data_IF_382801167171
#
_entry.id   IF_382801167171
#
_cell.length_a   1.000
_cell.length_b   1.000
_cell.length_c   1.000
_cell.angle_alpha   90.00
_cell.angle_beta   90.00
_cell.angle_gamma   90.00
#
_symmetry.space_group_name_H-M   'P 1'
#
loop_
_entity.id
_entity.type
_entity.pdbx_description
1 polymer ?
#
# COMPACT_ATOMS: atom_id res chain seq x y z
N UNK A 1 -11.09 -45.65 -68.84
CA UNK A 1 -11.91 -45.00 -67.31
C UNK A 1 -10.63 -45.38 -66.00
N UNK A 2 -9.66 -44.26 -65.83
CA UNK A 2 -8.49 -44.53 -65.01
C UNK A 2 -9.02 -43.80 -63.43
N UNK A 3 -8.85 -44.69 -62.72
CA UNK A 3 -9.05 -44.63 -61.22
C UNK A 3 -8.08 -44.33 -60.69
N UNK A 4 -8.24 -42.88 -60.19
CA UNK A 4 -6.87 -42.63 -59.53
C UNK A 4 -7.21 -42.58 -57.46
N UNK A 5 -6.38 -43.82 -56.85
CA UNK A 5 -6.81 -43.60 -55.49
C UNK A 5 -5.87 -42.66 -54.96
N UNK A 6 -6.55 -41.75 -54.28
CA UNK A 6 -6.03 -41.07 -52.90
C UNK A 6 -5.59 -41.40 -52.42
N UNK A 7 -4.08 -41.97 -51.70
CA UNK A 7 -3.62 -41.65 -50.56
C UNK A 7 -3.66 -40.76 -49.07
N UNK A 8 -4.92 -40.71 -48.58
CA UNK A 8 -4.32 -39.94 -47.75
C UNK A 8 -3.57 -39.95 -46.28
N UNK A 9 -2.42 -39.03 -46.45
CA UNK A 9 -1.37 -38.96 -45.74
C UNK A 9 -1.52 -38.59 -44.95
N UNK A 10 -2.27 -39.36 -43.31
CA UNK A 10 -2.38 -38.83 -42.40
C UNK A 10 -1.40 -38.12 -41.59
N UNK A 11 -1.07 -37.23 -41.37
CA UNK A 11 0.09 -36.38 -40.30
C UNK A 11 -0.33 -36.29 -38.72
N UNK A 12 0.09 -37.75 -37.96
CA UNK A 12 0.27 -37.90 -36.41
C UNK A 12 1.21 -36.34 -36.18
N UNK A 13 0.71 -35.51 -35.68
CA UNK A 13 1.20 -34.30 -35.04
C UNK A 13 1.49 -34.93 -33.41
N UNK A 14 2.41 -35.77 -33.37
CA UNK A 14 2.65 -36.08 -31.94
C UNK A 14 3.12 -34.55 -31.17
N UNK A 15 1.85 -33.92 -30.32
CA UNK A 15 2.62 -33.02 -29.07
C UNK A 15 3.43 -33.55 -28.12
N UNK A 16 4.74 -33.71 -28.67
CA UNK A 16 5.62 -33.36 -27.94
C UNK A 16 5.38 -32.56 -26.47
N UNK A 17 4.54 -32.67 -25.76
CA UNK A 17 4.57 -32.29 -24.15
C UNK A 17 5.99 -32.06 -23.72
N UNK A 18 6.81 -30.91 -23.80
CA UNK A 18 8.02 -30.99 -23.00
C UNK A 18 7.21 -30.62 -21.50
N UNK A 19 7.99 -31.84 -20.67
CA UNK A 19 7.56 -31.19 -19.94
C UNK A 19 8.55 -30.23 -18.91
N UNK A 20 7.52 -29.58 -18.95
CA UNK A 20 7.50 -27.81 -18.38
C UNK A 20 8.13 -28.02 -17.02
N UNK A 21 9.30 -27.89 -16.82
CA UNK A 21 10.08 -27.83 -15.46
C UNK A 21 9.59 -26.71 -14.59
N UNK A 22 9.89 -27.02 -13.24
CA UNK A 22 9.30 -25.90 -11.78
C UNK A 22 9.38 -24.51 -12.76
N UNK A 23 8.53 -23.71 -12.77
CA UNK A 23 8.45 -22.32 -13.44
C UNK A 23 7.04 -21.55 -12.92
N UNK A 24 7.35 -20.13 -13.18
CA UNK A 24 6.12 -19.69 -12.73
C UNK A 24 5.36 -19.97 -11.71
N UNK A 25 4.49 -19.45 -11.77
CA UNK A 25 3.51 -19.55 -10.45
C UNK A 25 3.19 -20.62 -9.65
N UNK A 26 3.39 -20.92 -8.32
CA UNK A 26 3.15 -22.40 -7.72
C UNK A 26 2.51 -22.11 -6.02
N UNK A 27 1.41 -22.76 -6.19
CA UNK A 27 0.61 -22.28 -4.61
C UNK A 27 0.30 -23.65 -3.97
N UNK A 28 0.01 -23.06 -2.65
CA UNK A 28 -0.41 -23.93 -2.16
C UNK A 28 -1.11 -23.71 -0.68
N UNK A 29 -1.91 -24.58 0.46
CA UNK A 29 -2.69 -24.04 1.21
C UNK A 29 -1.56 -24.62 2.62
N UNK A 30 -0.45 -24.11 3.27
CA UNK A 30 -0.04 -24.40 4.26
C UNK A 30 -1.00 -24.45 6.00
N UNK A 31 -1.23 -25.56 6.56
CA UNK A 31 -1.92 -25.87 7.43
C UNK A 31 -0.67 -25.80 8.56
N UNK A 32 -0.61 -24.69 9.66
CA UNK A 32 0.40 -24.47 10.35
C UNK A 32 -0.81 -24.17 11.87
N UNK A 33 -1.00 -25.46 12.44
CA UNK A 33 -2.07 -24.94 13.38
C UNK A 33 -3.27 -25.09 13.47
N UNK A 34 -3.85 -24.25 13.89
CA UNK A 34 -4.91 -23.71 14.00
C UNK A 34 -4.99 -22.44 12.57
N UNK A 35 -3.76 -22.46 11.84
CA UNK A 35 -4.20 -21.59 10.75
C UNK A 35 -4.04 -21.92 9.28
N UNK A 36 -4.75 -21.28 8.44
CA UNK A 36 -4.34 -21.75 6.85
C UNK A 36 -4.01 -20.84 6.07
N UNK A 37 -2.71 -20.81 5.53
CA UNK A 37 -1.75 -20.06 5.47
C UNK A 37 -1.90 -20.12 3.77
N UNK A 38 -2.09 -19.88 2.31
CA UNK A 38 -1.58 -19.26 0.82
C UNK A 38 -0.61 -19.25 1.37
N UNK A 39 0.73 -20.28 0.06
CA UNK A 39 2.11 -19.77 0.46
C UNK A 39 1.72 -20.03 -1.34
N UNK A 40 2.25 -18.86 -1.92
CA UNK A 40 2.95 -18.67 -3.43
C UNK A 40 4.64 -18.39 -3.06
N UNK A 41 4.78 -19.35 -4.32
CA UNK A 41 6.16 -19.45 -5.29
C UNK A 41 6.33 -18.84 -6.52
N UNK A 42 6.90 -17.75 -7.00
CA UNK A 42 7.05 -17.39 -8.29
C UNK A 42 8.50 -17.68 -8.94
N UNK A 43 8.67 -18.36 -9.86
CA UNK A 43 9.93 -18.91 -10.15
C UNK A 43 10.19 -18.56 -11.72
N UNK A 44 11.75 -17.71 -12.53
CA UNK A 44 12.21 -17.58 -12.82
C UNK A 44 13.38 -18.25 -13.30
N UNK A 45 13.59 -19.10 -14.05
CA UNK A 45 14.65 -20.06 -14.11
C UNK A 45 15.36 -19.25 -15.15
N UNK A 46 14.94 -18.45 -15.84
CA UNK A 46 16.04 -16.80 -17.06
C UNK A 46 16.59 -16.39 -16.88
N UNK A 47 16.56 -15.97 -15.22
CA UNK A 47 17.64 -15.12 -14.71
C UNK A 47 18.79 -15.76 -14.64
N UNK A 48 19.87 -15.14 -14.96
CA UNK A 48 21.63 -15.38 -14.43
C UNK A 48 21.98 -16.29 -14.65
N UNK A 49 21.44 -17.96 -15.09
CA UNK A 49 22.00 -19.11 -14.84
C UNK A 49 21.83 -19.86 -13.64
N UNK A 50 21.17 -19.33 -12.49
CA UNK A 50 20.70 -19.92 -11.33
C UNK A 50 19.33 -19.84 -10.99
N UNK A 51 18.47 -18.97 -11.75
CA UNK A 51 16.79 -18.61 -11.58
C UNK A 51 16.85 -17.52 -10.34
N UNK A 52 15.59 -16.87 -10.70
CA UNK A 52 15.42 -15.92 -9.58
C UNK A 52 14.02 -16.36 -8.64
N UNK A 53 13.50 -16.64 -7.48
CA UNK A 53 12.38 -16.57 -6.95
C UNK A 53 11.69 -15.74 -5.46
N UNK A 54 10.73 -15.42 -5.66
CA UNK A 54 10.23 -14.76 -4.74
C UNK A 54 8.68 -15.50 -4.29
N UNK A 55 8.41 -15.21 -2.65
CA UNK A 55 7.33 -15.82 -2.28
C UNK A 55 6.03 -14.71 -1.69
N UNK A 56 5.33 -15.39 -1.90
CA UNK A 56 3.72 -14.28 -1.30
C UNK A 56 3.31 -15.28 -0.36
N UNK A 57 2.69 -14.54 0.89
CA UNK A 57 1.60 -14.71 1.88
C UNK A 57 0.51 -13.76 1.70
N UNK A 58 -0.36 -14.11 1.14
CA UNK A 58 -1.47 -12.86 0.88
C UNK A 58 -2.30 -12.71 1.88
N UNK A 59 -2.77 -13.55 3.04
CA UNK A 59 -3.11 -13.51 4.01
C UNK A 59 -2.48 -12.46 4.84
N UNK A 60 -1.04 -12.15 5.03
CA UNK A 60 -0.45 -11.74 5.68
C UNK A 60 0.41 -10.68 4.91
N UNK A 61 -0.10 -9.89 3.98
CA UNK A 61 0.12 -8.97 2.87
C UNK A 61 1.54 -9.01 2.65
N UNK A 62 2.49 -10.04 2.91
CA UNK A 62 3.71 -10.22 2.57
C UNK A 62 4.02 -10.62 1.08
N UNK A 63 4.33 -9.85 0.45
CA UNK A 63 4.37 -10.24 -0.93
C UNK A 63 6.13 -9.75 -1.33
N UNK A 64 6.36 -10.44 -2.58
CA UNK A 64 7.42 -10.38 -2.99
C UNK A 64 8.82 -10.31 -2.21
N UNK A 65 8.88 -11.43 -1.61
CA UNK A 65 9.71 -11.62 -0.15
C UNK A 65 10.75 -12.58 -1.05
N UNK A 66 11.85 -11.73 -0.91
CA UNK A 66 13.30 -12.36 -1.46
C UNK A 66 13.84 -13.86 -1.27
N UNK A 67 13.49 -14.67 -2.33
CA UNK A 67 13.68 -16.17 -1.97
C UNK A 67 15.37 -16.59 -2.50
N UNK A 68 15.69 -16.97 -1.55
CA UNK A 68 17.17 -18.03 -2.37
C UNK A 68 16.75 -19.46 -2.27
N UNK A 69 17.28 -19.49 -4.02
CA UNK A 69 17.20 -20.99 -4.29
C UNK A 69 18.51 -21.30 -4.20
N UNK A 70 18.61 -22.69 -3.88
CA UNK A 70 19.61 -23.55 -3.63
C UNK A 70 19.55 -24.43 -4.06
N UNK A 71 18.11 -25.17 -5.19
CA UNK A 71 18.14 -26.02 -6.27
C UNK A 71 16.84 -25.89 -6.84
N UNK A 72 17.09 -25.73 -8.10
CA UNK A 72 15.91 -25.17 -8.92
C UNK A 72 15.85 -26.34 -10.05
N UNK A 73 15.39 -27.52 -10.24
CA UNK A 73 15.36 -27.96 -11.78
C UNK A 73 13.87 -28.82 -12.47
N UNK A 74 14.38 -29.18 -13.30
CA UNK A 74 12.40 -29.80 -13.95
C UNK A 74 11.86 -30.58 -13.20
N UNK A 75 12.44 -31.19 -11.86
CA UNK A 75 11.38 -32.03 -11.15
C UNK A 75 12.20 -31.63 -9.56
N UNK A 76 12.79 -30.79 -9.29
CA UNK A 76 12.82 -30.30 -7.84
C UNK A 76 13.39 -29.15 -7.39
N UNK A 77 12.79 -28.29 -6.34
CA UNK A 77 12.86 -26.95 -5.78
C UNK A 77 13.77 -27.02 -4.32
N UNK A 78 14.44 -26.43 -3.78
CA UNK A 78 15.31 -26.43 -2.78
C UNK A 78 15.60 -25.21 -2.40
N UNK A 79 14.37 -24.28 -1.43
CA UNK A 79 14.93 -22.78 -1.18
C UNK A 79 15.03 -22.39 0.18
N UNK A 80 15.64 -21.46 0.61
CA UNK A 80 15.12 -20.79 1.93
C UNK A 80 14.52 -18.76 1.67
N UNK A 81 14.21 -18.85 2.84
CA UNK A 81 13.69 -17.33 2.56
C UNK A 81 14.40 -16.88 4.51
N UNK A 82 15.32 -16.18 4.28
CA UNK A 82 16.10 -15.88 5.01
C UNK A 82 15.38 -14.88 6.13
N UNK A 83 14.55 -13.96 6.07
CA UNK A 83 14.53 -12.81 6.59
C UNK A 83 12.74 -13.81 7.23
N UNK A 84 12.57 -14.69 6.94
CA UNK A 84 10.93 -15.39 7.71
C UNK A 84 11.79 -16.53 8.17
N UNK A 85 13.64 -17.05 8.40
CA UNK A 85 13.84 -18.18 8.70
C UNK A 85 13.45 -19.52 8.22
N UNK A 86 12.87 -19.69 7.37
CA UNK A 86 11.78 -20.31 6.69
C UNK A 86 12.61 -21.35 5.39
N UNK A 87 12.21 -22.44 5.25
CA UNK A 87 12.94 -23.38 4.45
C UNK A 87 12.29 -24.57 3.11
N UNK A 88 12.09 -24.39 2.28
CA UNK A 88 11.06 -25.35 1.55
C UNK A 88 11.47 -26.36 0.64
N UNK A 89 11.47 -27.66 0.89
CA UNK A 89 12.03 -28.88 -0.10
C UNK A 89 11.53 -29.42 -0.90
N UNK A 90 10.98 -29.83 -2.23
CA UNK A 90 9.97 -30.62 -2.95
C UNK A 90 10.08 -31.17 -4.08
N UNK A 91 9.53 -32.11 -4.58
CA UNK A 91 9.84 -32.89 -5.72
C UNK A 91 8.50 -32.48 -6.50
N UNK A 92 8.08 -32.30 -7.96
CA UNK A 92 7.59 -32.24 -9.28
C UNK A 92 7.24 -33.75 -9.35
N UNK A 93 5.63 -34.31 -9.07
CA UNK A 93 5.27 -35.37 -9.28
C UNK A 93 4.29 -35.08 -9.97
N UNK A 94 3.64 -35.14 -11.52
CA UNK A 94 2.06 -35.36 -12.29
C UNK A 94 1.75 -34.08 -11.91
N UNK A 95 2.06 -32.86 -11.73
CA UNK A 95 1.95 -31.58 -12.03
C UNK A 95 2.11 -30.84 -10.42
N UNK A 96 2.07 -31.32 -9.82
CA UNK A 96 1.93 -31.04 -8.31
C UNK A 96 3.55 -30.91 -7.46
N UNK A 97 4.15 -30.11 -7.08
CA UNK A 97 5.31 -30.46 -5.69
C UNK A 97 4.76 -30.72 -4.23
N UNK A 98 4.69 -31.63 -4.33
CA UNK A 98 4.77 -32.41 -3.16
C UNK A 98 6.19 -31.97 -1.92
N UNK A 99 5.91 -31.00 -0.71
CA UNK A 99 7.25 -31.22 -0.52
C UNK A 99 7.09 -30.67 1.20
N UNK A 100 7.89 -30.65 1.71
CA UNK A 100 8.27 -30.14 3.20
C UNK A 100 8.41 -28.54 3.54
N UNK A 101 7.72 -27.77 4.06
CA UNK A 101 7.85 -26.73 4.67
C UNK A 101 8.28 -26.58 6.23
N UNK A 102 9.37 -25.56 6.08
CA UNK A 102 10.04 -26.00 7.86
C UNK A 102 10.55 -24.22 8.18
N UNK A 103 9.50 -24.17 10.07
CA UNK A 103 10.02 -22.71 9.83
C UNK A 103 10.28 -22.76 11.85
N UNK A 104 11.07 -22.44 12.01
CA UNK A 104 11.24 -22.56 13.32
C UNK A 104 11.39 -23.43 13.94
N UNK A 105 11.97 -24.43 13.12
CA UNK A 105 12.51 -26.18 13.61
C UNK A 105 11.10 -27.03 13.45
N UNK A 106 10.29 -26.31 13.27
CA UNK A 106 8.88 -26.95 12.71
C UNK A 106 8.59 -27.43 11.18
N UNK A 107 8.35 -28.58 11.23
CA UNK A 107 7.95 -29.44 9.55
C UNK A 107 6.61 -29.53 9.16
N UNK A 108 6.23 -28.80 8.32
CA UNK A 108 4.46 -29.01 7.91
C UNK A 108 4.56 -29.43 6.32
N UNK A 109 4.08 -30.39 5.66
CA UNK A 109 3.18 -30.53 4.65
C UNK A 109 2.98 -29.71 4.05
N UNK A 110 3.43 -29.47 2.47
CA UNK A 110 3.23 -28.68 1.83
C UNK A 110 2.81 -29.02 0.21
N UNK A 111 2.08 -29.12 -0.10
CA UNK A 111 1.40 -29.42 -1.85
C UNK A 111 1.47 -28.33 -2.23
N UNK A 112 2.18 -27.84 -3.26
CA UNK A 112 1.85 -26.21 -4.44
C UNK A 112 1.88 -27.09 -5.50
N UNK A 113 0.43 -26.17 -6.57
CA UNK A 113 -0.01 -26.68 -7.80
C UNK A 113 0.20 -25.46 -8.23
N UNK A 114 0.41 -25.53 -10.00
CA UNK A 114 0.59 -24.44 -10.72
C UNK A 114 -0.25 -24.11 -10.93
N UNK A 115 -0.27 -22.37 -11.06
CA UNK A 115 -1.18 -21.47 -11.14
C UNK A 115 -1.31 -20.29 -10.25
N UNK A 116 -1.95 -18.73 -10.97
CA UNK A 116 -1.57 -17.78 -10.32
C UNK A 116 -1.86 -18.15 -8.70
N UNK A 117 -2.06 -17.32 -7.88
CA UNK A 117 -2.77 -16.74 -6.82
C UNK A 117 -3.69 -16.00 -7.83
N UNK A 118 -5.22 -16.31 -7.53
CA UNK A 118 -6.32 -15.78 -7.97
C UNK A 118 -5.95 -14.25 -7.82
N UNK A 119 -6.21 -13.44 -8.95
CA UNK A 119 -5.91 -12.07 -8.27
C UNK A 119 -6.98 -11.70 -7.82
N UNK A 120 -7.29 -11.16 -6.65
CA UNK A 120 -8.27 -10.36 -5.58
C UNK A 120 -9.26 -9.53 -6.81
N UNK A 121 -10.36 -10.09 -6.48
CA UNK A 121 -11.23 -8.65 -7.19
C UNK A 121 -10.92 -7.45 -6.62
N UNK A 122 -11.10 -6.72 -7.53
CA UNK A 122 -10.96 -5.01 -7.09
C UNK A 122 -11.49 -4.35 -8.25
N UNK A 123 -13.12 -3.86 -7.56
CA UNK A 123 -13.74 -3.81 -8.60
C UNK A 123 -13.79 -2.32 -8.75
N UNK A 124 -13.32 -1.47 -8.11
CA UNK A 124 -12.99 0.19 -8.12
C UNK A 124 -11.77 0.39 -8.53
N UNK A 125 -10.92 -0.70 -8.91
CA UNK A 125 -9.51 -0.01 -9.98
C UNK A 125 -9.99 0.41 -11.34
N UNK A 126 -10.06 1.39 -11.85
CA UNK A 126 -10.25 1.90 -12.92
C UNK A 126 -9.29 1.17 -13.91
N UNK A 127 -10.67 0.79 -15.31
CA UNK A 127 -10.07 0.16 -16.39
C UNK A 127 -9.84 1.01 -17.44
N UNK A 128 -8.40 0.76 -18.51
CA UNK A 128 -8.47 1.32 -19.73
C UNK A 128 -9.93 1.08 -20.60
N UNK A 129 -10.08 2.63 -21.57
CA UNK A 129 -9.45 3.51 -21.14
C UNK A 129 -9.87 4.71 -20.07
N UNK A 130 -9.34 4.80 -19.82
CA UNK A 130 -9.54 6.01 -18.49
C UNK A 130 -10.69 7.20 -18.52
N UNK A 131 -10.84 7.45 -19.89
CA UNK A 131 -12.24 9.04 -20.50
C UNK A 131 -11.30 10.33 -19.56
N UNK A 132 -9.86 10.27 -18.65
CA UNK A 132 -9.34 11.36 -18.88
C UNK A 132 -7.95 11.32 -19.37
N UNK A 133 -7.10 12.55 -19.24
CA UNK A 133 -5.73 12.49 -19.27
C UNK A 133 -4.75 12.17 -18.09
N UNK A 134 -3.67 11.26 -18.24
CA UNK A 134 -2.55 11.35 -17.61
C UNK A 134 -1.47 11.89 -17.63
N UNK A 135 -0.97 12.07 -17.17
CA UNK A 135 0.91 12.70 -17.33
C UNK A 135 1.50 12.39 -16.69
N UNK A 136 2.95 11.85 -17.50
CA UNK A 136 4.02 10.81 -15.83
C UNK A 136 5.14 12.55 -16.06
N UNK A 137 5.23 12.24 -15.02
CA UNK A 137 5.75 14.13 -14.47
C UNK A 137 7.14 13.41 -13.57
N UNK A 138 8.08 14.51 -12.95
CA UNK A 138 9.08 14.12 -12.26
C UNK A 138 9.15 15.58 -11.64
N UNK A 139 9.30 15.71 -10.56
CA UNK A 139 10.37 16.66 -9.79
C UNK A 139 11.11 16.38 -9.01
N UNK A 140 11.83 17.37 -8.22
CA UNK A 140 12.77 17.01 -7.44
C UNK A 140 13.28 17.53 -6.29
N UNK A 141 13.32 17.27 -5.12
CA UNK A 141 14.01 17.37 -3.69
C UNK A 141 15.46 18.00 -4.31
N UNK A 142 15.72 19.51 -4.34
CA UNK A 142 17.32 19.44 -5.08
C UNK A 142 17.67 19.00 -3.15
N UNK A 143 17.86 19.72 -2.18
CA UNK A 143 18.36 19.48 -0.74
C UNK A 143 18.83 17.81 -0.45
N UNK A 144 18.10 17.01 -0.55
CA UNK A 144 17.98 15.52 -1.11
C UNK A 144 18.83 14.50 -2.26
N UNK A 145 18.77 15.41 -2.83
CA UNK A 145 19.41 14.85 -4.41
C UNK A 145 18.22 13.89 -5.03
N UNK A 146 16.82 14.11 -4.68
CA UNK A 146 15.86 13.07 -5.10
C UNK A 146 15.09 13.61 -6.00
N UNK A 147 15.07 12.72 -7.05
CA UNK A 147 14.03 13.11 -8.12
C UNK A 147 12.77 11.89 -7.95
N UNK A 148 11.96 12.35 -8.07
CA UNK A 148 10.53 11.97 -7.33
C UNK A 148 9.81 11.43 -8.83
N UNK A 149 9.67 10.70 -9.08
CA UNK A 149 8.35 10.42 -10.49
C UNK A 149 7.30 9.82 -10.32
N UNK A 150 6.07 10.27 -10.72
CA UNK A 150 4.83 10.37 -10.40
C UNK A 150 3.65 10.48 -11.64
N UNK A 151 2.30 10.31 -11.35
CA UNK A 151 1.68 10.35 -12.06
C UNK A 151 0.57 11.79 -12.09
N UNK A 152 0.17 12.53 -13.08
CA UNK A 152 -0.45 13.76 -12.80
C UNK A 152 -1.88 13.38 -13.34
N UNK A 153 -2.70 13.10 -13.13
CA UNK A 153 -4.40 12.84 -13.50
C UNK A 153 -4.91 14.30 -13.44
N UNK A 154 -5.46 14.44 -14.82
CA UNK A 154 -6.39 16.03 -14.98
C UNK A 154 -7.88 15.46 -15.23
N UNK A 155 -8.80 16.03 -14.43
CA UNK A 155 -10.27 15.77 -14.70
C UNK A 155 -10.50 15.74 -15.98
N UNK A 156 -11.96 14.98 -16.04
CA UNK A 156 -12.73 14.36 -17.20
C UNK A 156 -12.95 15.85 -17.57
N UNK A 157 -12.68 16.05 -19.40
CA UNK A 157 -12.63 17.13 -19.61
C UNK A 157 -12.30 19.01 -19.70
N UNK A 158 -10.61 18.41 -18.96
CA UNK A 158 -9.78 19.40 -18.68
C UNK A 158 -9.59 19.76 -19.92
N UNK A 159 -8.97 21.34 -19.48
CA UNK A 159 -9.02 22.06 -20.70
C UNK A 159 -7.66 23.28 -19.96
N UNK A 160 -6.76 23.84 -20.45
CA UNK A 160 -5.65 24.49 -20.22
C UNK A 160 -5.85 25.70 -19.59
N UNK A 161 -6.88 26.39 -20.15
CA UNK A 161 -7.90 27.73 -19.88
C UNK A 161 -8.37 27.71 -18.64
N UNK A 162 -9.21 26.66 -18.09
CA UNK A 162 -9.82 26.24 -17.18
C UNK A 162 -8.59 26.18 -15.63
N UNK A 163 -8.35 26.52 -14.73
CA UNK A 163 -8.29 25.98 -13.79
C UNK A 163 -9.36 25.04 -12.53
N UNK A 164 -7.89 24.82 -11.94
CA UNK A 164 -9.38 23.45 -11.11
C UNK A 164 -8.29 23.10 -10.14
N UNK A 165 -8.84 22.56 -9.13
CA UNK A 165 -8.52 22.35 -7.75
C UNK A 165 -7.27 21.29 -7.82
N UNK A 166 -6.46 20.90 -7.27
CA UNK A 166 -5.42 19.82 -7.54
C UNK A 166 -5.09 19.47 -5.93
N UNK A 167 -4.96 18.04 -5.75
CA UNK A 167 -4.29 17.27 -4.28
C UNK A 167 -2.48 16.42 -4.89
N UNK A 168 -1.63 17.06 -4.33
CA UNK A 168 -0.86 15.85 -4.28
C UNK A 168 -1.37 14.90 -3.09
N UNK A 169 -1.09 13.63 -3.40
CA UNK A 169 -1.30 12.25 -2.62
C UNK A 169 0.16 11.65 -1.95
N UNK A 170 -0.26 11.91 -0.73
CA UNK A 170 1.05 11.56 0.38
C UNK A 170 0.87 9.87 1.04
N UNK A 171 1.71 9.08 0.53
CA UNK A 171 1.54 7.48 1.12
C UNK A 171 1.42 7.70 2.73
N UNK A 172 0.88 6.25 2.98
CA UNK A 172 1.16 5.96 4.64
C UNK A 172 2.59 5.48 4.65
N UNK A 173 3.19 4.81 6.11
CA UNK A 173 4.14 4.20 6.23
C UNK A 173 4.76 3.13 5.41
N UNK A 174 6.04 3.52 5.54
CA UNK A 174 6.90 2.34 4.38
C UNK A 174 6.93 2.73 2.79
N UNK A 175 8.11 2.19 2.38
CA UNK A 175 8.23 2.85 0.78
C UNK A 175 7.51 2.23 0.03
N UNK A 176 6.40 2.69 -0.40
CA UNK A 176 5.36 2.82 -1.50
C UNK A 176 5.26 3.41 -2.81
N UNK A 177 4.57 2.79 -3.79
CA UNK A 177 4.62 3.09 -5.24
C UNK A 177 3.11 4.05 -4.92
N UNK A 178 3.41 4.70 -6.07
CA UNK A 178 2.33 6.48 -6.31
C UNK A 178 0.95 5.95 -6.11
N UNK A 179 0.61 4.44 -5.88
CA UNK A 179 -1.18 3.69 -6.20
C UNK A 179 -1.10 3.64 -4.47
N UNK A 180 -0.38 3.98 -3.77
CA UNK A 180 0.09 3.20 -2.22
C UNK A 180 -0.65 1.35 -2.22
N UNK A 181 0.32 0.95 -3.21
CA UNK A 181 -0.59 -0.24 -3.42
C UNK A 181 -0.07 -1.33 -2.22
N UNK A 182 -1.09 -1.62 -1.35
CA UNK A 182 -0.98 -2.20 0.03
C UNK A 182 -1.92 -3.64 -0.14
N UNK A 183 -1.70 -4.36 0.13
CA UNK A 183 -2.84 -5.60 0.43
C UNK A 183 -3.36 -6.24 -0.99
N UNK A 184 -2.99 -5.66 -1.81
CA UNK A 184 -3.30 -6.17 -3.08
C UNK A 184 -4.71 -4.99 -3.34
N UNK A 185 -4.88 -3.99 -2.79
CA UNK A 185 -5.74 -2.67 -3.06
C UNK A 185 -4.75 -1.86 -4.01
N UNK A 186 -4.85 -0.57 -4.38
CA UNK A 186 -4.14 0.80 -4.96
C UNK A 186 -5.28 1.68 -4.53
N UNK A 187 -5.00 2.09 -3.43
CA UNK A 187 -6.29 3.14 -2.99
C UNK A 187 -6.12 4.65 -3.57
N UNK A 188 -4.80 4.86 -3.55
CA UNK A 188 -4.62 6.53 -4.75
C UNK A 188 -4.58 6.36 -6.05
N UNK A 189 -4.69 5.04 -6.48
CA UNK A 189 -5.28 4.98 -7.97
C UNK A 189 -7.41 5.42 -8.41
N UNK A 190 -7.62 4.49 -7.22
CA UNK A 190 -9.00 4.76 -6.60
C UNK A 190 -9.45 6.00 -6.96
N UNK A 191 -9.27 7.02 -5.29
CA UNK A 191 -9.36 8.06 -5.12
C UNK A 191 -8.94 9.30 -6.23
N UNK A 192 -7.94 9.39 -6.97
CA UNK A 192 -7.60 9.68 -8.15
C UNK A 192 -8.60 9.27 -9.38
N UNK A 193 -8.84 8.41 -9.87
CA UNK A 193 -10.24 8.60 -10.86
C UNK A 193 -11.19 8.95 -10.07
N UNK A 194 -11.35 8.47 -8.84
CA UNK A 194 -12.84 9.44 -8.52
C UNK A 194 -12.74 10.54 -8.58
N UNK A 195 -11.77 11.70 -8.03
CA UNK A 195 -11.49 12.56 -7.99
C UNK A 195 -11.45 13.60 -9.80
N UNK A 196 -11.20 12.95 -10.52
CA UNK A 196 -10.91 13.10 -11.74
C UNK A 196 -12.32 13.40 -12.38
N UNK A 197 -13.24 12.29 -11.90
CA UNK A 197 -14.60 12.27 -12.85
C UNK A 197 -15.22 13.35 -11.68
N UNK A 198 -15.04 13.51 -10.76
CA UNK A 198 -15.52 15.25 -9.93
C UNK A 198 -14.56 16.42 -10.15
N UNK A 199 -13.67 16.69 -11.44
CA UNK A 199 -13.19 17.83 -11.65
C UNK A 199 -12.10 18.36 -11.02
N UNK A 200 -11.17 17.67 -10.17
CA UNK A 200 -10.22 17.54 -9.46
C UNK A 200 -9.00 16.84 -9.83
N UNK A 201 -7.94 17.59 -10.13
CA UNK A 201 -6.58 16.82 -10.47
C UNK A 201 -5.80 16.17 -9.36
N UNK A 202 -5.22 15.38 -9.62
CA UNK A 202 -4.63 14.91 -8.29
C UNK A 202 -2.89 14.05 -9.12
N UNK A 203 -1.53 14.50 -8.23
CA UNK A 203 -0.54 13.79 -8.34
C UNK A 203 -0.54 12.96 -7.52
N UNK A 204 -0.50 11.81 -7.85
CA UNK A 204 0.54 10.54 -7.14
C UNK A 204 1.70 10.18 -7.30
N UNK A 205 2.72 10.21 -6.39
CA UNK A 205 4.18 9.68 -6.84
C UNK A 205 4.77 8.75 -5.86
N UNK A 206 5.80 8.39 -6.84
CA UNK A 206 6.95 6.96 -6.09
C UNK A 206 7.32 7.82 -4.96
N UNK A 207 7.28 6.96 -3.52
CA UNK A 207 8.52 7.62 -2.55
C UNK A 207 10.28 7.58 -3.12
N UNK A 208 10.82 7.91 -2.30
CA UNK A 208 12.42 8.23 -2.72
C UNK A 208 12.82 6.58 -2.46
N UNK A 209 13.82 6.29 -3.54
CA UNK A 209 13.79 5.00 -4.03
C UNK A 209 13.27 3.84 -3.97
N UNK A 210 11.87 4.14 -4.54
CA UNK A 210 10.43 3.17 -5.08
C UNK A 210 10.48 3.44 -6.44
N UNK A 211 9.75 2.47 -7.22
CA UNK A 211 9.33 2.88 -8.88
C UNK A 211 10.11 3.10 -9.38
N UNK A 212 10.20 4.59 -9.80
CA UNK A 212 11.37 5.10 -10.70
C UNK A 212 11.99 6.39 -9.97
N UNK A 213 11.42 6.32 -8.72
CA UNK A 213 12.02 7.70 -7.68
C UNK A 213 13.38 7.33 -7.47
N UNK A 214 14.15 8.30 -7.40
CA UNK A 214 15.35 7.97 -7.27
C UNK A 214 15.94 8.24 -5.67
N UNK A 215 16.66 7.58 -5.10
CA UNK A 215 17.43 7.90 -3.63
C UNK A 215 17.48 6.47 -2.87
N UNK A 216 17.21 6.66 -1.52
CA UNK A 216 16.95 5.61 -0.70
C UNK A 216 15.64 5.91 0.29
N UNK A 217 15.16 4.95 0.52
CA UNK A 217 13.49 5.52 1.10
C UNK A 217 14.67 5.07 3.18
N UNK A 218 15.28 3.64 3.17
CA UNK A 218 15.97 3.19 4.24
C UNK A 218 16.73 4.81 5.34
N UNK A 219 16.79 5.13 6.45
CA UNK A 219 17.23 6.06 6.96
C UNK A 219 16.61 7.54 6.77
N UNK A 220 15.61 7.40 6.35
CA UNK A 220 14.75 8.54 6.74
C UNK A 220 13.35 8.51 7.22
N UNK A 221 13.34 9.65 7.69
CA UNK A 221 11.86 10.18 8.87
C UNK A 221 10.62 10.51 7.69
N UNK A 222 9.83 10.88 8.55
CA UNK A 222 8.87 11.72 8.41
C UNK A 222 9.21 13.00 7.75
N UNK A 223 10.03 13.28 8.22
CA UNK A 223 10.47 14.95 7.55
C UNK A 223 10.83 14.46 6.59
N UNK A 224 11.58 13.95 6.14
CA UNK A 224 12.59 13.87 4.88
C UNK A 224 11.17 13.50 4.17
N UNK A 225 10.12 12.77 4.47
CA UNK A 225 9.05 12.55 3.37
C UNK A 225 8.12 14.26 3.24
N UNK A 226 8.00 14.57 4.01
CA UNK A 226 7.23 15.97 3.91
C UNK A 226 8.20 16.78 3.39
N UNK A 227 9.98 16.98 3.14
CA UNK A 227 10.17 17.70 2.28
C UNK A 227 10.02 17.82 0.92
N UNK A 228 9.95 15.90 0.38
CA UNK A 228 9.93 15.67 -0.40
C UNK A 228 7.85 16.13 -1.36
N UNK A 229 7.51 15.97 -0.37
CA UNK A 229 5.76 16.19 -0.59
C UNK A 229 5.69 18.00 -0.34
N UNK A 230 6.65 18.98 -0.25
CA UNK A 230 6.60 19.93 -0.27
C UNK A 230 7.58 20.32 -1.74
N UNK A 231 8.57 19.71 -2.05
CA UNK A 231 8.23 20.18 -3.15
C UNK A 231 7.93 19.40 -4.52
N UNK A 232 6.98 18.48 -4.09
CA UNK A 232 5.97 18.51 -4.89
C UNK A 232 4.77 19.34 -5.44
N UNK A 233 4.16 20.40 -4.08
CA UNK A 233 3.58 21.23 -3.70
C UNK A 233 4.27 22.34 -4.24
N UNK A 234 5.07 22.65 -4.42
CA UNK A 234 5.91 23.72 -5.02
C UNK A 234 6.13 23.83 -6.41
N UNK A 235 6.32 22.66 -6.77
CA UNK A 235 6.24 22.09 -8.72
C UNK A 235 4.84 21.80 -9.33
N UNK A 236 4.08 22.19 -8.51
CA UNK A 236 1.99 22.18 -8.66
C UNK A 236 1.87 23.67 -8.66
N UNK A 237 1.98 24.12 -7.43
CA UNK A 237 1.91 25.91 -7.48
C UNK A 237 2.58 26.20 -8.95
N UNK A 238 4.30 26.07 -9.27
CA UNK A 238 4.87 26.75 -9.92
C UNK A 238 4.30 26.66 -11.75
N UNK A 239 3.47 25.53 -11.93
CA UNK A 239 3.13 25.21 -12.96
C UNK A 239 1.98 26.23 -13.72
N UNK A 240 1.33 26.66 -12.85
CA UNK A 240 0.08 27.54 -12.89
C UNK A 240 -1.06 26.98 -13.82
N UNK A 241 -1.37 25.66 -13.56
CA UNK A 241 -2.58 24.81 -14.25
C UNK A 241 -3.48 24.78 -13.32
N UNK A 242 -3.45 25.01 -11.57
CA UNK A 242 -4.37 25.35 -10.69
C UNK A 242 -4.87 26.32 -9.83
N UNK A 243 -5.83 26.33 -9.16
CA UNK A 243 -6.28 27.08 -8.62
C UNK A 243 -6.28 27.10 -7.00
N UNK A 244 -6.32 26.40 -6.59
CA UNK A 244 -5.59 25.80 -5.53
C UNK A 244 -5.20 24.19 -5.65
N UNK A 245 -4.34 24.20 -4.57
CA UNK A 245 -2.93 23.09 -4.36
C UNK A 245 -3.03 22.53 -3.21
N UNK A 246 -3.67 21.19 -2.78
CA UNK A 246 -3.83 20.77 -1.53
C UNK A 246 -2.99 19.60 -1.49
N UNK A 247 -2.79 18.75 -0.27
CA UNK A 247 -2.61 17.41 0.46
C UNK A 247 -3.67 16.72 0.47
N UNK A 248 -3.59 15.57 0.00
CA UNK A 248 -4.12 14.11 0.87
C UNK A 248 -3.13 13.45 0.84
N UNK A 249 -3.63 13.31 2.47
CA UNK A 249 -2.36 12.18 3.06
C UNK A 249 -3.13 11.12 3.93
N UNK A 250 -2.82 9.42 3.55
CA UNK A 250 -3.54 8.52 4.25
C UNK A 250 -2.35 8.08 5.24
N UNK A 251 -2.59 7.72 6.71
CA UNK A 251 -1.66 7.60 7.46
C UNK A 251 -0.91 8.39 8.10
N UNK A 252 0.37 7.90 8.23
CA UNK A 252 1.54 8.70 7.89
C UNK A 252 1.71 10.18 7.20
N UNK A 253 0.97 9.75 5.81
CA UNK A 253 0.94 10.80 4.71
C UNK A 253 -0.20 11.81 5.50
N UNK A 254 -1.15 11.47 6.14
CA UNK A 254 -1.93 12.57 6.71
C UNK A 254 -1.29 13.21 7.98
N UNK A 255 -0.40 12.62 8.73
CA UNK A 255 0.59 13.27 9.42
C UNK A 255 1.24 14.26 8.60
N UNK A 256 2.15 13.61 7.82
CA UNK A 256 2.69 14.49 6.44
C UNK A 256 2.13 15.83 6.14
N UNK A 257 0.79 15.45 6.09
CA UNK A 257 -0.10 17.04 5.41
C UNK A 257 -0.43 17.91 6.76
N UNK A 258 -0.25 17.45 8.04
CA UNK A 258 -0.54 18.44 9.18
C UNK A 258 0.99 19.41 9.29
N UNK A 259 1.95 18.63 9.11
CA UNK A 259 2.95 19.46 9.05
C UNK A 259 3.41 20.41 8.24
N UNK A 260 3.15 19.88 7.00
CA UNK A 260 3.02 21.14 5.85
C UNK A 260 2.21 21.97 5.83
N UNK A 261 1.03 21.27 6.82
CA UNK A 261 -0.07 22.46 6.66
C UNK A 261 -0.09 23.89 7.81
N UNK A 262 1.23 23.68 8.76
CA UNK A 262 1.41 24.36 10.14
C UNK A 262 1.93 25.17 9.24
N UNK A 263 3.25 24.60 8.06
CA UNK A 263 3.96 26.07 7.48
C UNK A 263 3.63 26.60 6.77
N UNK A 264 2.60 26.25 5.94
CA UNK A 264 1.67 27.04 5.07
C UNK A 264 2.05 26.72 3.50
N UNK A 265 2.40 25.53 3.55
CA UNK A 265 2.42 24.38 2.37
C UNK A 265 1.38 24.57 0.89
N UNK A 266 0.72 24.06 1.65
CA UNK A 266 -0.84 24.02 0.59
C UNK A 266 -2.06 24.83 1.27
N UNK A 267 -2.99 24.84 0.18
CA UNK A 267 -4.13 25.60 0.14
C UNK A 267 -4.89 25.20 1.37
N UNK A 268 -5.02 23.85 1.15
CA UNK A 268 -6.22 22.92 2.37
C UNK A 268 -5.50 21.71 2.11
N UNK A 269 -6.00 20.99 3.42
CA UNK A 269 -5.52 19.72 3.34
C UNK A 269 -6.79 18.43 3.65
N UNK A 270 -6.43 17.70 3.09
CA UNK A 270 -7.48 16.02 3.44
C UNK A 270 -6.39 15.19 4.07
N UNK A 271 -6.79 14.60 5.51
CA UNK A 271 -6.10 13.52 6.43
C UNK A 271 -6.58 12.26 6.57
N UNK A 272 -6.58 11.41 6.08
CA UNK A 272 -7.41 10.24 5.72
C UNK A 272 -6.49 9.11 7.08
N UNK A 273 -6.92 8.78 7.91
CA UNK A 273 -6.66 8.14 9.42
C UNK A 273 -5.10 8.91 9.32
N UNK A 274 -5.04 10.01 9.58
CA UNK A 274 -3.67 10.46 10.19
C UNK A 274 -3.50 10.67 11.52
N UNK A 275 -2.19 10.48 12.43
CA UNK A 275 -2.19 10.74 13.50
C UNK A 275 -2.99 11.84 14.26
N UNK A 276 -2.94 12.11 15.41
CA UNK A 276 -3.62 13.20 15.46
C UNK A 276 -2.60 13.38 17.16
N UNK A 277 -2.39 11.83 18.24
CA UNK A 277 -1.37 11.91 18.96
C UNK A 277 -0.16 11.13 18.79
N UNK A 278 0.39 11.95 20.02
CA UNK A 278 2.09 11.61 19.90
C UNK A 278 1.97 9.73 19.33
N UNK A 279 3.33 9.65 18.58
CA UNK A 279 4.13 8.64 18.13
C UNK A 279 3.94 6.90 18.73
N UNK A 280 4.89 7.40 20.19
CA UNK A 280 4.60 6.59 20.72
C UNK A 280 3.32 5.78 21.76
N UNK A 281 2.53 6.89 22.26
CA UNK A 281 0.82 6.83 22.52
C UNK A 281 -0.04 5.94 21.12
N UNK A 282 0.50 6.41 20.36
CA UNK A 282 -0.17 5.81 18.92
C UNK A 282 -0.05 4.15 18.70
N UNK A 283 1.13 4.44 19.10
CA UNK A 283 1.71 2.59 18.78
C UNK A 283 1.40 1.77 19.69
N UNK A 284 1.37 2.53 21.31
CA UNK A 284 1.16 1.60 22.35
C UNK A 284 -1.08 1.28 22.04
N UNK A 285 -1.67 2.50 21.56
CA UNK A 285 -3.02 2.35 21.52
C UNK A 285 -3.08 1.06 19.95
N UNK A 286 -2.30 1.15 19.14
CA UNK A 286 -2.46 0.22 18.41
C UNK A 286 -2.11 -1.37 19.05
N UNK A 287 -1.22 -1.91 19.23
CA UNK A 287 -0.79 -2.94 20.16
C UNK A 287 -2.08 -3.35 20.98
N UNK A 288 -2.03 -2.46 21.74
CA UNK A 288 -3.28 -2.73 22.88
C UNK A 288 -4.88 -3.34 22.06
N UNK A 289 -4.96 -2.32 20.95
CA UNK A 289 -6.58 -2.82 20.12
C UNK A 289 -6.28 -3.89 19.62
N UNK A 290 -4.48 -4.66 19.06
CA UNK A 290 -4.57 -5.78 18.03
C UNK A 290 -4.41 -6.98 19.28
N UNK A 291 -3.83 -6.74 20.23
CA UNK A 291 -3.63 -8.03 21.33
C UNK A 291 -5.57 -8.07 21.85
N UNK A 292 -6.30 -7.27 22.21
CA UNK A 292 -7.71 -7.22 22.31
C UNK A 292 -8.19 -7.84 21.12
N UNK A 293 -8.52 -7.50 19.98
CA UNK A 293 -8.43 -8.31 18.86
C UNK A 293 -8.85 -9.85 18.68
N UNK A 294 -7.18 -9.96 19.23
CA UNK A 294 -6.79 -11.62 19.60
C UNK A 294 -7.32 -12.38 20.62
N UNK A 295 -7.87 -11.54 21.58
CA UNK A 295 -8.00 -12.11 23.02
C UNK A 295 -7.06 -12.69 23.80
N UNK A 296 -6.01 -11.83 23.65
CA UNK A 296 -4.78 -11.68 24.29
C UNK A 296 -4.53 -10.93 25.35
N UNK A 297 -4.80 -11.29 26.78
CA UNK A 297 -4.51 -10.08 27.54
C UNK A 297 -3.42 -9.19 27.55
N UNK A 298 -3.63 -8.13 27.48
CA UNK A 298 -2.33 -7.15 27.71
C UNK A 298 -2.41 -5.79 28.03
N UNK A 299 -1.30 -5.38 28.57
CA UNK A 299 -1.51 -3.69 28.75
C UNK A 299 0.05 -2.66 28.53
N UNK A 300 0.07 -2.78 27.63
CA UNK A 300 1.30 -2.64 27.22
C UNK A 300 1.45 -0.77 27.30
N UNK A 301 2.51 -0.29 28.10
CA UNK A 301 2.70 0.87 28.49
C UNK A 301 3.84 1.35 27.42
N UNK A 302 3.67 2.92 27.34
CA UNK A 302 4.56 3.44 26.44
C UNK A 302 6.49 3.16 26.98
N UNK A 303 6.11 3.01 27.95
CA UNK A 303 7.67 2.91 28.96
C UNK A 303 7.96 1.61 28.24
N UNK A 304 7.14 0.35 28.24
CA UNK A 304 7.16 -0.79 28.12
C UNK A 304 7.98 -0.91 26.28
N UNK A 305 6.52 0.22 25.31
CA UNK A 305 6.85 -0.60 24.44
C UNK A 305 8.87 0.51 23.64
N UNK A 306 8.70 1.68 24.73
CA UNK A 306 10.05 2.25 24.35
C UNK A 306 11.14 1.11 25.09
N UNK A 307 11.54 0.54 25.88
CA UNK A 307 11.99 -0.61 26.33
C UNK A 307 12.38 -1.56 25.32
N UNK A 308 11.17 -2.65 24.90
CA UNK A 308 11.88 -3.10 23.58
C UNK A 308 12.12 -2.48 22.27
N UNK A 309 12.09 -1.29 22.31
CA UNK A 309 12.37 -0.86 20.74
C UNK A 309 13.59 -0.18 21.18
N UNK A 310 14.30 0.06 22.52
CA UNK A 310 16.16 0.10 22.62
C UNK A 310 16.53 -1.19 22.63
N UNK A 311 16.16 -2.23 22.47
CA UNK A 311 16.59 -3.59 22.23
C UNK A 311 16.97 -3.69 20.91
N UNK A 312 16.74 -2.84 19.57
CA UNK A 312 16.56 -2.94 18.03
C UNK A 312 17.02 -1.82 17.71
N UNK A 313 18.70 -0.95 17.79
CA UNK A 313 18.60 0.16 17.87
C UNK A 313 18.95 0.68 15.74
N UNK A 314 18.20 1.78 15.59
CA UNK A 314 18.70 2.07 14.33
C UNK A 314 17.68 2.26 13.13
N UNK A 315 16.89 1.73 13.64
CA UNK A 315 15.32 2.36 13.25
C UNK A 315 15.16 3.59 13.26
N UNK A 316 15.92 4.44 12.77
CA UNK A 316 15.62 5.87 12.85
C UNK A 316 14.79 6.61 12.63
N UNK A 317 13.62 6.25 11.51
CA UNK A 317 12.24 6.45 11.05
C UNK A 317 11.47 6.21 12.56
N UNK A 318 11.50 5.02 13.12
CA UNK A 318 10.53 4.58 14.27
C UNK A 318 10.93 5.44 15.57
N UNK A 319 12.26 5.70 15.64
CA UNK A 319 12.30 6.67 16.66
C UNK A 319 12.03 8.06 16.34
N UNK A 320 11.96 8.67 15.33
CA UNK A 320 11.36 10.02 14.89
C UNK A 320 10.00 9.91 15.33
N UNK A 321 9.03 8.90 14.26
CA UNK A 321 7.74 8.69 14.42
C UNK A 321 7.02 8.65 15.98
N UNK A 322 7.53 7.77 17.13
CA UNK A 322 7.72 8.02 18.26
C UNK A 322 7.72 8.99 18.87
N UNK A 323 8.77 9.78 18.59
CA UNK A 323 9.20 10.89 19.39
C UNK A 323 8.14 12.20 18.98
N UNK A 324 7.27 12.37 17.75
CA UNK A 324 6.99 13.17 17.25
C UNK A 324 5.46 13.44 17.42
N UNK A 325 5.06 14.59 18.09
CA UNK A 325 3.71 15.26 18.40
C UNK A 325 2.63 15.86 17.75
N UNK A 326 1.68 15.57 16.54
CA UNK A 326 0.99 16.18 15.76
C UNK A 326 0.56 17.57 16.22
N UNK A 327 0.16 17.81 17.83
CA UNK A 327 -0.73 18.36 18.02
C UNK A 327 0.08 20.29 17.89
N UNK A 328 1.20 20.62 18.04
CA UNK A 328 1.76 21.88 18.05
C UNK A 328 1.51 22.53 16.31
N UNK A 329 1.93 21.24 15.66
CA UNK A 329 1.40 21.87 14.05
C UNK A 329 -0.11 21.75 13.68
N UNK A 330 -0.96 20.88 14.45
CA UNK A 330 -2.15 21.13 14.10
C UNK A 330 -2.76 22.64 15.01
N UNK A 331 -1.98 23.06 15.50
CA UNK A 331 -2.35 24.09 16.54
C UNK A 331 -1.92 25.32 15.65
N UNK A 332 -1.41 25.19 14.75
CA UNK A 332 -0.49 26.37 13.95
C UNK A 332 -1.72 26.43 12.84
N UNK A 333 -2.13 25.19 12.12
CA UNK A 333 -3.15 24.76 10.97
C UNK A 333 -4.53 26.30 10.75
N UNK A 334 -3.99 27.11 9.85
CA UNK A 334 -5.30 28.25 9.68
C UNK A 334 -6.44 27.81 8.25
N UNK A 335 -5.89 27.07 7.54
CA UNK A 335 -5.92 26.59 6.29
C UNK A 335 -7.27 25.60 6.80
N UNK A 336 -8.22 24.95 5.40
CA UNK A 336 -9.22 24.21 5.55
C UNK A 336 -8.55 22.98 5.72
N UNK A 337 -9.03 21.95 6.93
CA UNK A 337 -8.69 20.82 6.97
C UNK A 337 -9.78 19.87 6.89
N UNK A 338 -10.05 18.84 6.08
CA UNK A 338 -10.71 17.76 6.44
C UNK A 338 -10.02 16.61 6.84
N UNK A 339 -10.24 15.97 8.52
CA UNK A 339 -9.65 14.85 8.86
C UNK A 339 -10.94 13.65 9.06
N UNK A 340 -10.66 12.58 8.56
CA UNK A 340 -11.31 11.57 8.37
C UNK A 340 -10.85 10.55 9.05
N UNK A 341 -11.98 9.45 9.56
CA UNK A 341 -11.74 8.17 10.22
C UNK A 341 -11.89 7.09 10.46
N UNK A 342 -11.91 5.65 10.03
CA UNK A 342 -12.77 4.54 10.17
C UNK A 342 -13.03 4.38 11.50
N UNK A 343 -14.41 3.84 12.11
CA UNK A 343 -14.49 3.44 13.45
C UNK A 343 -13.72 2.28 13.35
N UNK A 344 -13.70 1.52 13.10
CA UNK A 344 -12.92 0.38 12.81
C UNK A 344 -11.70 0.41 12.73
N UNK A 345 -10.91 1.08 12.89
CA UNK A 345 -9.52 1.57 12.17
C UNK A 345 -8.70 1.03 13.45
N UNK A 346 -7.50 0.13 13.27
CA UNK A 346 -7.14 -0.72 14.29
C UNK A 346 -5.65 -0.53 14.35
N UNK A 347 -5.21 0.42 13.63
CA UNK A 347 -3.84 1.19 12.98
C UNK A 347 -3.94 2.21 13.44
N UNK A 348 -4.88 3.45 13.57
CA UNK A 348 -5.03 4.88 14.25
C UNK A 348 -6.49 4.71 14.55
N UNK A 349 -6.42 4.59 16.05
CA UNK A 349 -8.03 4.23 17.07
C UNK A 349 -8.52 5.74 16.26
N UNK A 350 -10.00 5.76 16.10
CA UNK A 350 -10.50 6.99 16.07
C UNK A 350 -10.73 7.82 17.16
N UNK A 351 -10.79 7.18 17.73
CA UNK A 351 -11.31 8.37 19.43
C UNK A 351 -10.68 8.78 19.88
N UNK A 352 -9.35 8.48 19.87
CA UNK A 352 -8.22 9.56 20.43
C UNK A 352 -7.63 10.09 19.80
N UNK A 353 -7.74 9.74 18.11
CA UNK A 353 -6.98 10.97 17.29
C UNK A 353 -7.96 11.73 16.49
N UNK A 354 -9.46 11.44 16.46
CA UNK A 354 -9.79 12.85 15.88
C UNK A 354 -10.03 13.46 16.95
N UNK A 355 -10.47 12.98 18.30
CA UNK A 355 -10.88 14.10 19.37
C UNK A 355 -9.73 14.61 19.56
N UNK A 356 -8.03 14.33 19.38
CA UNK A 356 -7.32 15.19 19.59
C UNK A 356 -7.24 16.53 18.25
N UNK A 357 -7.23 15.75 17.09
CA UNK A 357 -7.32 16.73 15.96
C UNK A 357 -8.46 18.04 15.94
N UNK A 358 -9.87 17.38 16.65
CA UNK A 358 -11.16 18.96 17.03
C UNK A 358 -10.75 19.22 17.29
N UNK A 359 -9.96 18.64 18.61
CA UNK A 359 -9.42 19.83 19.82
C UNK A 359 -8.36 20.84 19.51
N UNK A 360 -7.65 20.78 18.61
CA UNK A 360 -6.36 21.73 18.04
C UNK A 360 -6.96 22.26 17.06
N UNK A 361 -8.15 21.74 16.45
CA UNK A 361 -8.70 22.51 15.11
C UNK A 361 -10.41 23.26 15.39
N UNK A 362 -10.54 23.31 16.49
CA UNK A 362 -11.78 23.90 16.92
C UNK A 362 -11.43 25.79 16.86
N UNK A 363 -12.52 26.06 16.11
CA UNK A 363 -12.82 27.28 16.08
C UNK A 363 -11.96 27.87 15.01
N UNK A 364 -10.91 27.53 14.24
CA UNK A 364 -9.51 27.94 13.52
C UNK A 364 -10.22 28.30 12.04
N UNK A 365 -10.96 27.41 11.46
CA UNK A 365 -11.58 27.54 10.16
C UNK A 365 -13.14 27.33 10.12
N UNK A 366 -13.91 27.90 9.48
CA UNK A 366 -15.81 27.01 9.31
C UNK A 366 -15.82 26.20 8.59
N UNK A 367 -14.42 26.21 7.22
CA UNK A 367 -14.60 25.10 6.48
C UNK A 367 -14.04 23.38 6.81
N UNK A 368 -13.61 23.62 8.70
CA UNK A 368 -12.86 22.23 8.98
C UNK A 368 -14.12 21.32 8.64
N UNK A 369 -13.66 19.92 8.66
CA UNK A 369 -14.64 19.08 8.33
C UNK A 369 -14.16 18.02 9.15
N UNK A 370 -14.43 17.58 10.18
CA UNK A 370 -13.89 16.32 11.11
C UNK A 370 -14.71 15.42 11.25
N UNK A 371 -14.80 14.15 11.02
CA UNK A 371 -15.74 13.09 10.94
C UNK A 371 -14.98 11.67 10.43
N UNK A 372 -15.44 10.41 11.72
CA UNK A 372 -15.44 9.36 11.86
C UNK A 372 -16.71 8.60 10.93
N UNK A 373 -16.22 7.86 10.08
CA UNK A 373 -17.03 6.57 9.48
C UNK A 373 -17.40 5.90 10.12
N UNK A 374 -18.67 5.29 10.58
CA UNK A 374 -18.75 4.08 11.24
C UNK A 374 -18.86 2.82 10.37
N UNK A 375 -18.30 1.47 10.89
CA UNK A 375 -17.98 0.58 10.20
C UNK A 375 -16.85 0.39 9.69
N UNK A 376 -16.08 1.50 9.05
CA UNK A 376 -14.33 1.48 8.00
C UNK A 376 -13.47 1.05 8.76
N UNK A 377 -12.87 0.28 7.90
CA UNK A 377 -11.40 -0.13 8.50
C UNK A 377 -10.18 1.06 8.04
N UNK A 378 -8.32 0.95 8.15
CA UNK A 378 -7.78 1.84 8.10
C UNK A 378 -7.51 2.01 6.55
N UNK A 379 -8.01 1.46 5.95
CA UNK A 379 -8.06 1.76 4.40
C UNK A 379 -9.75 1.99 3.85
N UNK A 380 -10.42 2.33 4.85
CA UNK A 380 -11.75 2.78 4.41
C UNK A 380 -12.48 2.15 4.04
N UNK A 381 -12.60 0.56 4.03
CA UNK A 381 -13.29 -0.45 3.84
C UNK A 381 -14.38 -0.58 4.51
N UNK A 382 -15.35 -1.19 4.28
CA UNK A 382 -16.39 -1.72 5.10
C UNK A 382 -16.27 -3.06 5.83
N UNK A 383 -16.20 -3.47 6.89
CA UNK A 383 -15.54 -4.57 7.51
C UNK A 383 -16.61 -4.53 9.13
N UNK A 384 -16.59 -5.37 9.45
CA UNK A 384 -16.84 -5.97 10.94
C UNK A 384 -15.47 -5.70 11.94
N UNK A 385 -15.75 -5.51 13.18
CA UNK A 385 -14.67 -5.47 14.08
C UNK A 385 -13.58 -6.65 13.76
N UNK A 386 -14.24 -7.68 13.93
CA UNK A 386 -13.26 -8.80 13.81
C UNK A 386 -12.68 -9.00 12.58
N UNK A 387 -12.84 -8.50 11.49
CA UNK A 387 -12.15 -8.71 10.09
C UNK A 387 -11.50 -7.48 10.01
N UNK A 388 -11.54 -6.58 10.72
CA UNK A 388 -11.00 -4.98 10.42
C UNK A 388 -9.41 -4.94 9.64
N UNK A 389 -8.72 -6.01 9.95
CA UNK A 389 -7.26 -6.40 9.86
C UNK A 389 -7.33 -7.30 8.22
N UNK A 390 -8.17 -7.91 8.03
CA UNK A 390 -8.65 -8.88 6.63
C UNK A 390 -8.77 -7.46 5.36
N UNK A 391 -7.67 -6.71 5.26
CA UNK A 391 -7.60 -6.13 4.26
C UNK A 391 -7.63 -6.65 2.95
N UNK A 392 -6.61 -7.76 2.72
CA UNK A 392 -6.48 -8.85 1.27
C UNK A 392 -8.01 -9.35 0.53
N UNK A 393 -8.76 -9.43 1.98
CA UNK A 393 -10.24 -10.83 1.38
C UNK A 393 -11.61 -9.56 0.91
N UNK A 394 -11.14 -8.25 1.35
CA UNK A 394 -12.27 -7.49 1.12
C UNK A 394 -12.17 -7.11 -0.18
N UNK A 395 -13.20 -7.06 -0.91
CA UNK A 395 -13.28 -6.47 -2.40
C UNK A 395 -13.08 -5.18 -2.44
N UNK A 396 -13.34 -4.13 -1.73
CA UNK A 396 -13.83 -3.01 -1.88
C UNK A 396 -12.30 -2.32 -1.62
N UNK A 397 -11.94 -1.05 -2.39
CA UNK A 397 -10.63 -0.30 -2.15
C UNK A 397 -10.99 0.42 -1.51
N UNK A 398 -11.85 1.68 -1.28
CA UNK A 398 -12.38 2.78 -0.38
C UNK A 398 -13.54 2.79 -0.43
N UNK A 399 -14.55 3.43 1.00
CA UNK A 399 -15.68 3.29 0.57
C UNK A 399 -16.29 4.45 -0.32
N UNK A 400 -17.40 4.26 -1.27
CA UNK A 400 -18.02 5.07 -2.20
C UNK A 400 -18.20 6.37 -1.16
N UNK A 401 -18.53 6.35 0.04
CA UNK A 401 -19.13 7.40 0.67
C UNK A 401 -18.02 8.41 1.09
N UNK A 402 -17.03 7.90 1.72
CA UNK A 402 -15.48 8.53 1.59
C UNK A 402 -15.10 9.53 0.46
N UNK A 403 -14.84 9.13 -0.77
CA UNK A 403 -14.17 9.44 -1.98
C UNK A 403 -15.74 10.10 -2.08
N UNK A 404 -16.94 10.43 -1.98
CA UNK A 404 -18.21 11.20 -2.36
C UNK A 404 -17.77 12.46 -1.86
N UNK A 405 -17.86 12.22 -0.08
CA UNK A 405 -17.39 13.63 0.83
C UNK A 405 -16.00 14.30 0.49
N UNK A 406 -14.97 13.59 0.09
CA UNK A 406 -13.57 14.05 -0.04
C UNK A 406 -13.76 15.07 -1.43
N UNK A 407 -14.20 14.52 -2.42
CA UNK A 407 -15.00 15.20 -3.80
C UNK A 407 -15.50 16.55 -3.30
N UNK A 408 -16.87 16.55 -2.80
CA UNK A 408 -17.46 17.10 -2.33
C UNK A 408 -17.13 18.72 -1.60
N UNK A 409 -16.19 17.86 -0.55
CA UNK A 409 -15.67 19.09 0.22
C UNK A 409 -14.70 19.85 -0.43
N UNK A 410 -13.84 19.18 -1.33
CA UNK A 410 -13.28 20.00 -2.24
C UNK A 410 -13.42 21.26 -3.08
N UNK A 411 -14.28 20.73 -3.76
CA UNK A 411 -15.15 21.68 -4.59
C UNK A 411 -16.10 22.43 -3.86
N UNK A 412 -16.02 22.94 -2.72
CA UNK A 412 -16.82 23.41 -1.80
C UNK A 412 -15.70 24.59 -1.16
N UNK A 413 -14.67 24.49 -1.37
CA UNK A 413 -13.94 25.63 -0.82
C UNK A 413 -13.71 26.62 -1.85
#
# INVERSE_FOLDING_TARGET
MKRIALLGLAVMTVAMSYAQGISGTWKGMLNAGNQKLEIVFHFDPSKDGGGAATMDVPAQSAMGIPVRLNLLSADSVSLDVLALLMEYTGKLNNGVITGTFRQFGVAFPLELKAGDAGKPNRPQEPESPLGYKTEEVTFTNQKAHVSLAGTLTYPVNYTPDKKVPVVIMVTGSGAQNRDEEVFAHKPFRVIADYLAKQGIASLRYDDRGVGQSTGNHSGCTSADFAEDAACGLSWLKSSGKFNQVGILGHSEGGLIAFMLGAEGKADFLVSMAGPGIKGDSLLVEQQNALFKLKGIPSNVSVSTLRKSMATQPGNVWLEYFMDYDPRPDLERITIPVMAVNGSNDMQVLSDSNISAIRNCLSGKNSKNLIKVYPGLNHLFQHCEPASSMDYYKIEETCSPEVLRDIAAWINSL
#
